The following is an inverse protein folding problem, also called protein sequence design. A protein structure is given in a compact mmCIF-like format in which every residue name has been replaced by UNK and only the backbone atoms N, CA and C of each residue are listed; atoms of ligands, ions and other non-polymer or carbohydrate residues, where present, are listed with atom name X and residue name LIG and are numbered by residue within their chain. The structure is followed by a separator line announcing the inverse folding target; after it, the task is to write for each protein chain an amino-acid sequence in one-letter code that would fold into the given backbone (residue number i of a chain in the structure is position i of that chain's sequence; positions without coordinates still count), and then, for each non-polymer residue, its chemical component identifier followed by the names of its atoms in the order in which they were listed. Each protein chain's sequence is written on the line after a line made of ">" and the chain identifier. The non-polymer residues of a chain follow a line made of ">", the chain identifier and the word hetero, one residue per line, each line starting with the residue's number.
data_IF_612352320466
#
_entry.id   IF_612352320466
#
_cell.length_a   1.000
_cell.length_b   1.000
_cell.length_c   1.000
_cell.angle_alpha   90.00
_cell.angle_beta   90.00
_cell.angle_gamma   90.00
#
_symmetry.space_group_name_H-M   'P 1'
#
loop_
_entity.id
_entity.type
_entity.pdbx_description
1 polymer ?
#
# COMPACT_ATOMS: atom_id res chain seq x y z
N UNK A 1 -9.02 -23.59 18.23
CA UNK A 1 -8.27 -24.07 19.75
C UNK A 1 -8.00 -22.94 20.76
N UNK A 2 -8.75 -23.07 21.83
CA UNK A 2 -8.75 -22.22 22.77
C UNK A 2 -7.26 -22.26 23.41
N UNK A 3 -6.53 -21.41 23.73
CA UNK A 3 -5.09 -21.05 23.69
C UNK A 3 -5.39 -21.19 25.87
N UNK A 4 -5.14 -22.06 26.74
CA UNK A 4 -5.62 -22.09 28.06
C UNK A 4 -4.09 -21.83 28.58
N UNK A 5 -3.99 -20.63 29.39
CA UNK A 5 -3.21 -20.27 30.44
C UNK A 5 -3.57 -21.04 31.81
N UNK A 6 -2.14 -21.41 32.64
CA UNK A 6 -2.47 -22.27 33.94
C UNK A 6 -1.25 -21.55 34.61
N UNK A 7 -1.86 -20.76 35.75
CA UNK A 7 -1.10 -20.16 36.71
C UNK A 7 -1.23 -20.60 37.50
N UNK A 8 -0.47 -20.61 38.41
CA UNK A 8 0.39 -21.86 40.04
C UNK A 8 0.78 -20.54 41.02
N UNK A 9 -0.17 -21.09 42.37
CA UNK A 9 0.54 -20.28 43.68
C UNK A 9 -0.81 -20.17 44.27
N UNK A 10 -0.65 -19.21 45.73
CA UNK A 10 -1.42 -19.31 46.54
C UNK A 10 -2.64 -18.43 45.84
N UNK A 11 -3.82 -17.96 46.53
CA UNK A 11 -4.92 -17.26 46.35
C UNK A 11 -4.61 -15.61 46.84
N UNK A 12 -3.41 -15.51 47.49
CA UNK A 12 -3.51 -14.00 47.54
C UNK A 12 -2.17 -13.48 46.73
N UNK A 13 -1.84 -14.27 46.21
CA UNK A 13 -0.64 -13.91 44.56
C UNK A 13 -1.62 -13.95 43.63
N UNK A 14 -1.94 -14.94 43.19
CA UNK A 14 -2.73 -15.19 42.00
C UNK A 14 -4.09 -14.12 41.45
N UNK A 15 -4.26 -13.44 42.87
CA UNK A 15 -5.81 -12.44 42.40
C UNK A 15 -5.67 -11.26 41.84
N UNK A 16 -4.40 -10.52 42.28
CA UNK A 16 -3.85 -9.23 41.73
C UNK A 16 -3.52 -9.40 40.53
N UNK A 17 -2.72 -11.08 40.19
CA UNK A 17 -2.14 -11.16 38.55
C UNK A 17 -3.27 -11.48 37.75
N UNK A 18 -4.27 -12.31 38.07
CA UNK A 18 -5.22 -11.87 37.41
C UNK A 18 -6.15 -11.29 36.67
N UNK A 19 -6.52 -10.39 37.83
CA UNK A 19 -7.04 -8.66 37.63
C UNK A 19 -5.89 -8.15 36.69
N UNK A 20 -4.69 -7.74 37.17
CA UNK A 20 -3.69 -7.35 35.84
C UNK A 20 -4.24 -7.69 34.39
N UNK A 21 -3.98 -9.21 34.18
CA UNK A 21 -4.25 -10.05 32.94
C UNK A 21 -5.69 -9.52 32.21
N UNK A 22 -6.47 -9.46 33.20
CA UNK A 22 -8.19 -9.39 32.35
C UNK A 22 -8.12 -8.16 31.95
N UNK A 23 -7.53 -6.88 32.70
CA UNK A 23 -7.30 -5.37 32.80
C UNK A 23 -6.64 -5.30 31.43
N UNK A 24 -5.35 -5.47 30.93
CA UNK A 24 -4.76 -5.59 30.04
C UNK A 24 -5.20 -6.06 28.84
N UNK A 25 -6.08 -7.24 29.20
CA UNK A 25 -6.62 -7.80 28.28
C UNK A 25 -8.14 -7.01 27.46
N UNK A 26 -8.73 -6.60 28.81
CA UNK A 26 -9.56 -5.63 27.86
C UNK A 26 -9.35 -4.23 27.37
N UNK A 27 -8.38 -3.94 28.03
CA UNK A 27 -7.24 -2.70 27.31
C UNK A 27 -7.17 -2.66 26.09
N UNK A 28 -6.47 -4.03 25.76
CA UNK A 28 -5.91 -4.47 24.50
C UNK A 28 -7.27 -4.39 23.52
N UNK A 29 -8.46 -5.09 24.00
CA UNK A 29 -9.47 -5.73 22.94
C UNK A 29 -10.05 -4.59 22.32
N UNK A 30 -10.04 -3.28 22.66
CA UNK A 30 -10.17 -2.27 21.87
C UNK A 30 -9.20 -1.32 21.74
N UNK A 31 -7.98 -1.53 21.53
CA UNK A 31 -6.81 -0.92 21.11
C UNK A 31 -6.42 -1.20 20.06
N UNK A 32 -6.75 -0.84 18.40
CA UNK A 32 -6.26 -1.36 16.88
C UNK A 32 -4.31 -0.79 17.23
N UNK A 33 -4.11 -1.35 18.13
CA UNK A 33 -2.35 -0.58 18.26
C UNK A 33 -1.84 -0.85 16.41
N UNK A 34 -2.20 -0.35 15.75
CA UNK A 34 -1.64 -0.41 14.07
C UNK A 34 -0.10 -0.50 14.45
N UNK A 35 0.02 -2.02 14.22
CA UNK A 35 1.10 -2.44 13.83
C UNK A 35 1.59 -2.23 12.85
N UNK A 36 3.07 -1.77 12.68
CA UNK A 36 4.38 -1.43 11.54
C UNK A 36 3.88 -2.73 10.66
N UNK A 37 4.22 -2.52 9.15
CA UNK A 37 3.76 -3.41 8.17
C UNK A 37 4.60 -4.43 7.87
N UNK A 38 5.16 -5.19 9.69
CA UNK A 38 5.92 -5.97 9.21
C UNK A 38 5.70 -7.17 9.80
N UNK A 39 4.92 -6.79 10.99
CA UNK A 39 4.36 -8.24 11.95
C UNK A 39 3.08 -9.20 11.81
N UNK A 40 2.50 -8.75 11.10
CA UNK A 40 0.73 -9.00 10.20
C UNK A 40 1.01 -10.41 9.75
N UNK A 41 2.53 -10.62 8.89
CA UNK A 41 2.37 -12.13 8.68
C UNK A 41 2.76 -13.41 9.77
N UNK A 42 2.61 -12.70 10.69
CA UNK A 42 2.97 -14.23 11.82
C UNK A 42 0.99 -13.99 12.56
N UNK A 43 0.37 -13.16 11.79
CA UNK A 43 -1.05 -13.06 12.74
C UNK A 43 -1.34 -14.09 11.60
N UNK A 44 -1.83 -13.69 9.96
CA UNK A 44 -2.59 -14.52 9.40
C UNK A 44 -1.08 -15.53 8.07
N UNK A 45 -0.79 -16.68 8.80
CA UNK A 45 0.64 -17.42 8.44
C UNK A 45 0.17 -17.89 6.90
N UNK A 46 -1.16 -17.63 6.29
CA UNK A 46 -2.25 -18.55 4.94
C UNK A 46 -2.12 -17.75 3.61
N UNK A 47 -1.72 -16.06 4.53
CA UNK A 47 -1.15 -14.75 3.48
C UNK A 47 -0.05 -14.81 2.75
N UNK A 48 1.28 -15.39 4.09
CA UNK A 48 2.28 -14.85 3.72
C UNK A 48 3.28 -15.16 2.38
N UNK A 49 2.88 -15.87 1.57
CA UNK A 49 2.98 -16.66 0.52
C UNK A 49 2.15 -17.17 -0.86
N UNK A 50 1.52 -15.75 -0.81
CA UNK A 50 0.54 -15.56 -1.73
C UNK A 50 1.20 -14.80 -2.83
N UNK A 51 1.13 -14.95 -4.05
CA UNK A 51 1.40 -14.43 -5.21
C UNK A 51 0.00 -12.87 -5.38
N UNK A 52 1.49 -11.98 -5.20
CA UNK A 52 1.26 -9.87 -5.22
C UNK A 52 0.63 -9.91 -6.63
N UNK A 53 0.11 -9.15 -7.09
CA UNK A 53 -0.20 -8.09 -7.98
C UNK A 53 0.26 -6.95 -7.50
N UNK A 54 1.01 -5.78 -8.30
CA UNK A 54 1.46 -4.40 -7.81
C UNK A 54 1.45 -3.65 -9.12
N UNK A 55 0.66 -2.53 -8.90
CA UNK A 55 0.57 -1.58 -9.64
C UNK A 55 1.88 -0.29 -9.76
N UNK A 56 2.59 0.04 -10.50
CA UNK A 56 3.08 1.35 -9.62
C UNK A 56 2.62 2.38 -11.13
N UNK A 57 2.75 3.50 -10.08
CA UNK A 57 2.08 4.66 -10.55
C UNK A 57 3.25 5.69 -10.34
N UNK A 58 3.73 6.75 -11.33
CA UNK A 58 5.15 7.62 -11.05
C UNK A 58 4.10 9.09 -11.89
N UNK A 59 4.95 10.08 -10.94
CA UNK A 59 4.17 11.78 -11.54
C UNK A 59 4.50 11.71 -13.11
N UNK A 60 4.03 12.25 -13.18
CA UNK A 60 4.60 12.88 -14.86
C UNK A 60 5.70 13.76 -15.38
N UNK A 61 6.00 13.83 -16.21
CA UNK A 61 7.34 14.28 -16.67
C UNK A 61 7.84 15.88 -16.34
N UNK A 62 6.59 16.65 -15.79
CA UNK A 62 6.80 18.26 -15.94
C UNK A 62 7.61 18.39 -14.70
N UNK A 63 7.97 17.00 -13.76
CA UNK A 63 9.27 17.28 -13.04
C UNK A 63 10.50 18.17 -14.04
N UNK A 64 10.60 19.53 -13.26
CA UNK A 64 11.68 20.74 -13.88
C UNK A 64 12.93 19.77 -12.78
N UNK A 65 13.91 18.80 -13.48
CA UNK A 65 15.22 18.41 -13.08
C UNK A 65 16.14 19.79 -13.26
N UNK A 66 15.66 21.19 -13.81
CA UNK A 66 16.77 21.76 -13.84
C UNK A 66 16.47 23.19 -12.80
N UNK A 67 15.33 22.96 -12.25
CA UNK A 67 15.30 24.13 -10.88
C UNK A 67 16.31 23.78 -9.56
N UNK A 68 17.27 22.32 -9.70
CA UNK A 68 17.85 22.18 -8.39
C UNK A 68 19.25 22.12 -9.57
N UNK A 69 20.63 23.28 -8.65
CA UNK A 69 21.57 23.42 -9.09
C UNK A 69 22.40 21.55 -8.69
N UNK A 70 23.62 21.69 -9.39
CA UNK A 70 24.48 20.12 -9.93
C UNK A 70 24.44 19.88 -8.61
N UNK A 71 24.07 18.57 -8.04
CA UNK A 71 24.72 17.75 -7.36
C UNK A 71 23.85 17.75 -5.75
N UNK A 72 22.70 18.30 -5.68
CA UNK A 72 21.37 18.29 -4.37
C UNK A 72 20.47 18.31 -4.99
N UNK A 73 20.02 17.19 -5.56
CA UNK A 73 18.68 16.75 -4.93
C UNK A 73 17.76 16.08 -4.22
N UNK A 74 16.76 17.22 -4.13
CA UNK A 74 15.96 16.88 -2.90
C UNK A 74 14.95 16.70 -3.36
N UNK A 75 13.74 17.29 -4.58
CA UNK A 75 12.87 16.76 -5.02
C UNK A 75 13.09 15.62 -5.74
N UNK A 76 12.52 14.76 -6.04
CA UNK A 76 11.92 13.10 -6.72
C UNK A 76 10.60 13.56 -7.17
N UNK A 77 10.24 12.74 -8.71
CA UNK A 77 9.09 12.35 -8.72
C UNK A 77 8.73 11.43 -7.82
N UNK A 78 7.50 11.91 -7.80
CA UNK A 78 6.59 10.65 -6.08
C UNK A 78 6.00 9.54 -6.73
N UNK A 79 6.62 8.69 -6.29
CA UNK A 79 5.84 7.10 -6.96
C UNK A 79 4.73 6.82 -6.16
N UNK A 80 3.96 6.30 -6.82
CA UNK A 80 2.39 5.65 -5.96
C UNK A 80 2.67 4.20 -6.52
N UNK A 81 1.98 2.97 -5.49
CA UNK A 81 2.13 1.80 -5.23
C UNK A 81 1.07 0.98 -4.73
N UNK A 82 0.16 0.38 -5.03
CA UNK A 82 -0.62 -0.54 -4.69
C UNK A 82 -0.48 -1.72 -4.60
N UNK A 83 -0.81 -3.06 -4.01
CA UNK A 83 -0.48 -3.61 -3.55
C UNK A 83 -1.72 -4.52 -3.34
N UNK A 84 -2.10 -5.95 -3.90
CA UNK A 84 -3.27 -7.03 -3.35
C UNK A 84 -2.22 -8.64 -3.56
N UNK A 85 -2.89 -9.64 -2.99
CA UNK A 85 -2.93 -11.18 -3.00
C UNK A 85 -3.43 -11.64 -3.74
N UNK A 86 -3.71 -12.67 -4.30
CA UNK A 86 -4.10 -13.24 -5.08
C UNK A 86 -4.49 -15.07 -4.35
N UNK A 87 -5.53 -14.67 -3.48
CA UNK A 87 -5.83 -15.67 -2.23
C UNK A 87 -6.15 -16.89 -2.80
N UNK A 88 -6.92 -17.33 -4.05
CA UNK A 88 -7.34 -18.06 -4.70
C UNK A 88 -6.10 -18.75 -5.50
N UNK A 89 -4.70 -18.43 -5.47
CA UNK A 89 -3.60 -18.98 -6.03
C UNK A 89 -2.95 -18.84 -5.11
N UNK A 90 -1.73 -20.14 -5.43
CA UNK A 90 -0.70 -20.30 -4.70
C UNK A 90 0.38 -20.00 -5.56
N UNK A 91 1.77 -20.17 -5.02
CA UNK A 91 3.19 -19.82 -5.88
C UNK A 91 3.41 -20.63 -7.00
N UNK A 92 2.83 -22.02 -6.83
CA UNK A 92 2.74 -23.40 -7.39
C UNK A 92 1.31 -23.71 -8.53
N UNK A 93 0.07 -22.88 -8.03
CA UNK A 93 -0.55 -22.65 -9.00
C UNK A 93 -0.88 -21.71 -9.82
N UNK A 94 -0.08 -20.75 -9.46
CA UNK A 94 -0.60 -19.18 -10.42
C UNK A 94 0.11 -19.58 -11.69
N UNK A 95 -0.57 -19.18 -12.70
CA UNK A 95 -0.13 -19.54 -14.05
C UNK A 95 0.78 -18.78 -15.09
N UNK A 96 1.57 -18.75 -16.19
CA UNK A 96 1.47 -17.28 -17.21
C UNK A 96 -0.04 -16.86 -17.74
N UNK A 97 -1.05 -17.82 -18.16
CA UNK A 97 -2.04 -17.73 -18.47
C UNK A 97 -3.16 -16.91 -17.72
N UNK A 98 -2.72 -17.19 -16.37
CA UNK A 98 -3.92 -16.43 -15.57
C UNK A 98 -2.94 -15.21 -15.41
N UNK A 99 -1.84 -14.75 -15.44
CA UNK A 99 -1.17 -13.39 -15.45
C UNK A 99 -1.48 -12.76 -16.23
N UNK A 100 -1.57 -13.03 -17.87
CA UNK A 100 -1.68 -12.74 -19.08
C UNK A 100 -3.18 -12.20 -18.78
N UNK A 101 -3.84 -12.90 -18.36
CA UNK A 101 -5.30 -12.28 -18.24
C UNK A 101 -6.39 -11.34 -17.12
N UNK A 102 -4.65 -11.34 -16.17
CA UNK A 102 -4.83 -10.28 -15.26
C UNK A 102 -4.25 -8.86 -15.98
N UNK A 103 -3.25 -9.09 -16.76
CA UNK A 103 -2.43 -8.10 -17.60
C UNK A 103 -3.59 -7.30 -18.16
N UNK A 104 -3.86 -8.33 -19.11
CA UNK A 104 -5.38 -7.41 -20.33
C UNK A 104 -6.48 -6.80 -19.24
N UNK A 105 -6.84 -7.38 -18.09
CA UNK A 105 -7.83 -6.38 -17.52
C UNK A 105 -6.54 -4.93 -17.34
N UNK A 106 -5.92 -5.15 -16.63
CA UNK A 106 -5.03 -4.22 -16.25
C UNK A 106 -4.46 -3.09 -17.06
N UNK A 107 -5.11 -3.52 -18.47
CA UNK A 107 -4.28 -3.01 -19.58
C UNK A 107 -5.58 -2.10 -20.02
N UNK A 108 -6.93 -2.93 -19.66
CA UNK A 108 -8.15 -1.92 -20.26
C UNK A 108 -8.51 -1.07 -19.21
N UNK A 109 -8.45 -1.15 -17.73
CA UNK A 109 -8.68 -0.09 -16.68
C UNK A 109 -7.89 0.56 -16.36
N UNK A 110 -5.87 0.54 -16.53
CA UNK A 110 -5.45 1.33 -15.86
C UNK A 110 -4.61 1.64 -17.43
N UNK A 111 -4.52 0.93 -18.49
CA UNK A 111 -3.65 1.51 -19.41
C UNK A 111 -4.67 2.02 -20.96
N UNK A 112 -5.74 2.29 -20.65
CA UNK A 112 -6.64 3.05 -21.89
C UNK A 112 -6.15 4.60 -21.69
N UNK A 113 -6.69 5.11 -22.25
CA UNK A 113 -6.58 6.88 -22.80
C UNK A 113 -5.62 7.28 -22.18
N UNK A 114 -4.07 7.03 -22.83
CA UNK A 114 -2.72 6.61 -22.22
C UNK A 114 -2.15 6.91 -20.41
N UNK A 115 -3.33 5.81 -19.59
CA UNK A 115 -2.63 5.61 -18.78
C UNK A 115 -3.59 6.40 -17.31
N UNK A 116 -4.06 5.66 -16.55
CA UNK A 116 -5.02 6.16 -15.64
C UNK A 116 -4.08 6.94 -14.74
N UNK A 117 -5.08 7.66 -14.31
CA UNK A 117 -4.05 9.24 -13.12
C UNK A 117 -4.90 9.28 -11.88
N UNK A 118 -4.16 8.61 -10.93
CA UNK A 118 -4.15 8.97 -9.39
C UNK A 118 -3.84 10.00 -8.71
N UNK A 119 -5.38 10.76 -8.79
CA UNK A 119 -4.67 12.33 -7.94
C UNK A 119 -4.16 11.76 -6.14
N UNK A 120 -2.94 11.62 -6.11
CA UNK A 120 -2.32 11.51 -4.83
C UNK A 120 -2.75 12.97 -3.53
N UNK A 121 -3.26 12.65 -2.92
CA UNK A 121 -3.25 13.50 -1.50
C UNK A 121 -2.76 13.42 -0.21
N UNK A 122 -3.10 14.09 0.72
CA UNK A 122 -2.68 13.95 2.15
C UNK A 122 -3.56 13.21 3.37
N UNK A 123 -4.82 13.05 2.26
CA UNK A 123 -5.37 12.50 3.11
C UNK A 123 -5.05 10.42 3.38
N UNK A 124 -5.45 9.64 4.20
CA UNK A 124 -5.36 8.29 3.68
C UNK A 124 -6.16 7.44 4.09
N UNK A 125 -6.57 6.70 3.10
CA UNK A 125 -7.69 5.60 3.17
C UNK A 125 -7.40 4.26 2.97
N UNK A 126 -7.39 3.61 3.83
CA UNK A 126 -7.04 1.92 4.06
C UNK A 126 -8.33 1.32 3.40
N UNK A 127 -8.13 0.22 2.58
CA UNK A 127 -8.91 -1.00 2.66
C UNK A 127 -8.26 -2.11 2.86
N UNK A 128 -8.99 -2.57 4.31
CA UNK A 128 -8.38 -4.19 4.35
C UNK A 128 -9.38 -4.93 4.77
N UNK A 129 -9.65 -6.26 3.28
CA UNK A 129 -10.29 -7.37 3.39
C UNK A 129 -9.64 -8.60 3.25
N UNK A 130 -9.06 -9.02 4.46
CA UNK A 130 -7.50 -9.87 4.74
C UNK A 130 -8.14 -11.07 4.11
N UNK A 131 -9.72 -11.74 3.79
CA UNK A 131 -10.35 -12.63 3.06
C UNK A 131 -10.13 -13.10 1.84
N UNK A 132 -9.94 -11.85 1.07
CA UNK A 132 -9.97 -11.66 -0.23
C UNK A 132 -8.67 -11.01 -0.63
N UNK A 133 -7.16 -10.79 0.31
CA UNK A 133 -5.83 -10.74 0.25
C UNK A 133 -5.78 -8.57 -0.09
N UNK A 134 -6.50 -8.11 0.25
CA UNK A 134 -6.86 -6.94 -0.13
C UNK A 134 -6.16 -6.03 1.42
N UNK A 135 -5.05 -5.50 1.04
CA UNK A 135 -4.59 -4.30 2.26
C UNK A 135 -4.12 -3.15 1.77
N UNK A 136 -4.91 -2.08 1.20
CA UNK A 136 -4.06 -1.23 0.20
C UNK A 136 -4.60 0.49 1.24
N UNK A 137 -3.40 1.16 1.01
CA UNK A 137 -3.39 2.62 1.68
C UNK A 137 -2.71 3.12 0.55
N UNK A 138 -3.99 3.53 0.87
CA UNK A 138 -4.38 4.97 -0.71
C UNK A 138 -4.35 6.39 -0.41
N UNK A 139 -2.96 7.11 -0.43
CA UNK A 139 -3.63 8.48 0.27
C UNK A 139 -3.96 9.38 -1.89
N UNK A 140 -5.15 9.68 -1.12
CA UNK A 140 -5.99 10.37 -2.15
C UNK A 140 -6.61 11.74 -1.45
N UNK A 141 -7.03 12.83 -2.50
CA UNK A 141 -7.45 14.11 -2.07
C UNK A 141 -8.99 14.53 -1.93
N UNK A 142 -10.09 12.97 -1.85
CA UNK A 142 -11.19 12.93 -1.70
C UNK A 142 -11.38 11.10 -1.62
N UNK A 143 -12.50 10.96 -0.42
CA UNK A 143 -12.93 9.42 -0.26
C UNK A 143 -13.30 9.34 -1.70
N UNK A 144 -14.20 9.94 -2.65
CA UNK A 144 -14.72 9.31 -4.02
C UNK A 144 -13.31 8.54 -4.73
N UNK A 145 -12.38 9.42 -4.71
CA UNK A 145 -11.50 8.68 -5.44
C UNK A 145 -10.35 7.48 -5.03
N UNK A 146 -10.86 7.68 -3.98
CA UNK A 146 -10.27 6.16 -2.78
C UNK A 146 -11.12 5.38 -3.37
N UNK A 147 -12.41 5.53 -3.40
CA UNK A 147 -13.43 4.59 -3.64
C UNK A 147 -13.55 4.05 -5.28
N UNK A 148 -13.20 4.74 -6.19
CA UNK A 148 -13.42 4.54 -7.56
C UNK A 148 -11.95 3.65 -7.82
N UNK A 149 -10.74 3.82 -7.06
CA UNK A 149 -9.70 3.33 -7.06
C UNK A 149 -9.21 1.69 -6.85
N UNK A 150 -10.52 2.01 -4.91
CA UNK A 150 -10.42 0.22 -4.72
C UNK A 150 -11.50 -0.31 -5.62
N UNK A 151 -12.91 0.47 -6.20
CA UNK A 151 -13.53 -0.62 -7.37
C UNK A 151 -12.87 -0.74 -8.54
N UNK A 152 -11.81 -0.12 -8.86
CA UNK A 152 -11.26 -0.53 -10.19
C UNK A 152 -10.16 -1.70 -10.06
N UNK A 153 -9.46 -1.72 -9.08
CA UNK A 153 -8.47 -2.90 -8.18
C UNK A 153 -9.29 -4.03 -7.83
N UNK A 154 -10.67 -4.03 -7.26
CA UNK A 154 -11.52 -4.98 -7.17
C UNK A 154 -12.33 -5.87 -8.04
N UNK A 155 -12.20 -4.96 -8.87
CA UNK A 155 -13.04 -5.83 -10.45
C UNK A 155 -11.96 -6.34 -11.21
N UNK A 156 -10.53 -6.00 -11.00
CA UNK A 156 -9.83 -7.26 -11.51
C UNK A 156 -9.99 -8.69 -11.65
N UNK A 157 -10.50 -9.04 -9.98
CA UNK A 157 -11.01 -10.01 -9.72
C UNK A 157 -11.92 -10.44 -9.41
N UNK A 158 -12.92 -9.74 -10.16
CA UNK A 158 -14.34 -9.60 -10.18
C UNK A 158 -15.22 -9.52 -8.58
N UNK A 159 -14.50 -8.95 -7.62
CA UNK A 159 -15.12 -8.49 -6.42
C UNK A 159 -15.97 -7.14 -6.48
N UNK A 160 -16.87 -6.99 -5.36
CA UNK A 160 -17.77 -6.20 -5.10
C UNK A 160 -16.85 -5.31 -3.90
N UNK A 161 -16.74 -4.15 -3.75
CA UNK A 161 -16.25 -3.58 -2.56
C UNK A 161 -17.12 -3.56 -1.63
N UNK A 162 -16.63 -3.62 -0.18
CA UNK A 162 -17.62 -3.45 0.98
C UNK A 162 -16.95 -2.18 1.72
N UNK A 163 -17.79 -1.27 1.67
CA UNK A 163 -17.20 -0.25 2.75
C UNK A 163 -17.01 -0.02 3.73
N UNK A 164 -17.49 -1.06 4.72
CA UNK A 164 -17.29 -1.65 6.07
C UNK A 164 -15.66 -1.84 6.06
N UNK A 165 -14.78 -1.91 5.55
CA UNK A 165 -13.61 -2.44 5.29
C UNK A 165 -12.59 -1.00 4.96
N UNK A 166 -13.24 -0.35 4.68
CA UNK A 166 -12.77 1.41 4.60
C UNK A 166 -12.60 1.77 5.81
N UNK A 167 -11.12 2.68 6.10
CA UNK A 167 -11.20 3.45 6.88
C UNK A 167 -10.52 4.98 6.05
N UNK A 168 -10.79 5.71 7.29
CA UNK A 168 -9.91 7.12 6.47
C UNK A 168 -9.00 7.71 7.96
N UNK A 169 -8.17 7.94 7.68
CA UNK A 169 -6.86 8.59 8.73
C UNK A 169 -6.69 10.06 7.77
N UNK A 170 -6.90 10.71 8.91
CA UNK A 170 -6.22 12.35 8.76
C UNK A 170 -5.58 12.42 9.94
N UNK A 171 -4.68 13.97 9.41
CA UNK A 171 -3.89 14.51 10.66
C UNK A 171 -4.69 16.09 11.04
N UNK A 172 -5.12 16.34 12.65
CA UNK A 172 -5.95 17.33 12.71
C UNK A 172 -5.27 18.38 12.25
N UNK A 173 -4.17 19.14 12.41
CA UNK A 173 -3.52 19.80 11.75
C UNK A 173 -2.58 19.15 10.80
N UNK A 174 -3.23 19.38 9.81
CA UNK A 174 -2.86 18.38 8.48
C UNK A 174 -1.67 19.53 7.57
N UNK A 175 -2.17 21.41 7.91
CA UNK A 175 -0.79 22.27 7.23
C UNK A 175 0.39 22.22 8.03
N UNK A 176 0.63 22.03 9.62
CA UNK A 176 1.59 22.04 10.02
C UNK A 176 2.41 20.70 9.76
N UNK A 177 1.72 19.51 9.69
CA UNK A 177 2.52 18.35 9.46
C UNK A 177 3.29 18.07 8.30
N UNK A 178 2.00 18.75 7.36
CA UNK A 178 2.53 18.36 5.32
C UNK A 178 2.63 19.74 4.69
N UNK A 179 3.24 20.51 4.95
CA UNK A 179 3.32 21.95 5.14
C UNK A 179 3.67 21.93 3.16
N UNK A 180 2.94 22.59 2.36
CA UNK A 180 2.77 22.73 0.86
C UNK A 180 3.72 23.53 0.24
N UNK A 181 4.69 24.67 1.29
CA UNK A 181 5.62 25.54 0.97
C UNK A 181 6.79 24.28 1.66
N UNK A 182 8.23 24.37 0.43
CA UNK A 182 8.97 23.35 0.60
C UNK A 182 9.83 23.77 1.54
N UNK A 183 10.41 23.47 2.30
CA UNK A 183 11.59 23.57 3.62
C UNK A 183 12.90 23.35 3.27
N UNK A 184 13.56 24.40 3.20
CA UNK A 184 14.88 24.35 2.82
C UNK A 184 15.90 24.06 4.04
N UNK A 185 17.09 23.06 3.87
CA UNK A 185 17.80 23.61 4.51
C UNK A 185 19.41 23.43 4.29
N UNK A 186 20.42 23.75 5.57
CA UNK A 186 21.47 23.69 4.94
C UNK A 186 22.33 22.42 4.85
N UNK A 187 22.98 21.81 3.99
CA UNK A 187 23.58 20.74 3.91
C UNK A 187 24.78 20.80 3.14
N UNK A 188 25.90 20.29 4.06
CA UNK A 188 27.22 20.44 4.01
C UNK A 188 28.00 22.17 3.02
N UNK A 189 27.47 23.17 3.54
CA UNK A 189 27.00 24.54 3.60
C UNK A 189 26.34 24.78 2.12
N UNK A 190 25.37 24.22 1.51
CA UNK A 190 24.53 24.44 0.70
C UNK A 190 23.36 24.54 0.90
N UNK A 191 22.36 25.55 0.29
CA UNK A 191 20.82 25.56 0.90
C UNK A 191 20.51 24.45 -0.49
N UNK A 192 19.62 23.54 0.10
CA UNK A 192 19.15 22.19 -0.63
C UNK A 192 17.45 21.88 0.28
N UNK A 193 16.64 22.59 -1.15
CA UNK A 193 15.47 22.50 -0.79
C UNK A 193 14.78 20.75 -0.67
N UNK A 194 14.01 20.43 0.28
CA UNK A 194 13.81 19.39 0.98
C UNK A 194 12.61 18.63 -0.13
N UNK A 195 12.24 17.49 -0.04
CA UNK A 195 11.31 16.82 -0.65
C UNK A 195 10.31 16.80 0.37
N UNK A 196 8.72 17.01 -0.69
CA UNK A 196 7.63 17.22 0.20
C UNK A 196 7.10 16.49 1.03
N UNK A 197 6.84 16.14 1.54
CA UNK A 197 5.86 14.76 1.82
C UNK A 197 4.48 14.65 2.07
N UNK A 198 3.98 13.69 1.47
CA UNK A 198 2.76 13.23 0.88
C UNK A 198 2.24 14.87 -0.27
N UNK A 199 2.71 15.05 -0.96
CA UNK A 199 2.33 16.39 -1.87
C UNK A 199 1.01 16.35 -2.86
N UNK A 200 0.47 17.20 -2.84
CA UNK A 200 -0.52 16.93 -3.83
C UNK A 200 -0.10 16.90 -5.53
N UNK A 201 0.16 15.64 -5.54
CA UNK A 201 0.19 15.76 -6.66
C UNK A 201 -1.01 14.24 -7.39
N UNK A 202 -0.38 14.51 -9.07
CA UNK A 202 -1.15 13.07 -10.36
C UNK A 202 -0.23 12.47 -10.00
N UNK A 203 -0.33 10.98 -10.26
CA UNK A 203 0.88 9.98 -10.37
C UNK A 203 0.17 9.67 -11.21
N UNK A 204 0.48 8.87 -12.60
CA UNK A 204 0.14 8.21 -13.77
C UNK A 204 0.10 6.90 -13.86
N UNK A 205 -0.10 5.93 -13.98
CA UNK A 205 -0.03 4.49 -14.11
C UNK A 205 1.66 3.92 -15.01
N UNK A 206 2.08 3.24 -14.63
CA UNK A 206 3.46 2.94 -15.41
C UNK A 206 3.20 1.62 -15.82
N UNK A 207 3.38 0.94 -15.15
CA UNK A 207 3.18 -0.52 -15.08
C UNK A 207 3.09 -1.39 -13.79
N UNK A 208 3.08 -2.82 -14.22
CA UNK A 208 2.57 -3.66 -13.15
C UNK A 208 3.68 -4.98 -13.10
N UNK A 209 3.48 -5.90 -12.00
CA UNK A 209 4.14 -6.46 -11.54
C UNK A 209 3.46 -7.56 -10.85
N UNK A 210 3.94 -9.11 -11.13
CA UNK A 210 3.54 -10.40 -10.06
C UNK A 210 4.64 -10.45 -9.50
N UNK A 211 4.69 -10.36 -8.13
CA UNK A 211 5.87 -11.21 -7.00
C UNK A 211 5.33 -12.54 -6.39
N UNK A 212 6.25 -13.52 -7.06
CA UNK A 212 5.85 -14.96 -6.72
C UNK A 212 6.11 -15.25 -6.19
N UNK A 213 6.41 -16.42 -4.81
CA UNK A 213 7.16 -16.54 -3.22
C UNK A 213 7.93 -17.24 -4.17
N UNK A 214 9.69 -17.45 -3.80
CA UNK A 214 10.47 -17.95 -4.30
C UNK A 214 11.19 -17.31 -5.88
N UNK A 215 10.36 -16.70 -6.37
CA UNK A 215 11.13 -15.95 -7.81
C UNK A 215 11.86 -14.97 -7.72
N UNK A 216 12.97 -14.61 -7.44
CA UNK A 216 13.46 -13.56 -7.41
C UNK A 216 13.36 -12.61 -8.22
N UNK A 217 13.22 -12.67 -9.50
CA UNK A 217 12.84 -11.57 -10.44
C UNK A 217 11.29 -11.10 -10.37
N UNK A 218 10.55 -10.06 -10.49
CA UNK A 218 9.04 -10.08 -10.03
C UNK A 218 8.51 -10.37 -12.29
N UNK A 219 7.61 -10.69 -12.06
CA UNK A 219 7.12 -10.97 -13.55
C UNK A 219 6.29 -9.56 -13.95
N UNK A 220 6.86 -9.16 -14.80
CA UNK A 220 6.05 -8.03 -15.32
C UNK A 220 5.16 -8.57 -16.46
N UNK A 221 4.23 -7.61 -15.87
CA UNK A 221 2.41 -8.05 -16.58
C UNK A 221 2.24 -7.34 -17.49
N UNK A 222 1.52 -6.03 -17.27
CA UNK A 222 1.80 -4.87 -18.36
C UNK A 222 2.68 -3.85 -17.84
N UNK A 223 3.10 -3.26 -19.23
CA UNK A 223 4.19 -2.23 -19.08
C UNK A 223 3.88 -1.34 -20.14
N UNK A 224 3.40 -0.14 -19.48
CA UNK A 224 2.68 1.10 -20.60
C UNK A 224 3.92 1.85 -20.97
N UNK A 225 5.01 2.18 -20.29
CA UNK A 225 6.03 2.68 -20.59
C UNK A 225 7.01 2.24 -21.78
N UNK A 226 6.65 0.80 -22.36
CA UNK A 226 7.77 0.27 -23.16
C UNK A 226 9.30 0.23 -22.66
N UNK A 227 9.61 0.53 -21.44
CA UNK A 227 10.61 0.32 -20.83
C UNK A 227 10.95 -1.25 -19.99
N UNK A 228 10.10 -1.62 -19.43
CA UNK A 228 10.36 -3.09 -19.03
C UNK A 228 10.27 -4.37 -20.02
N UNK A 229 11.67 -4.84 -20.12
CA UNK A 229 11.73 -6.03 -20.94
C UNK A 229 10.91 -7.07 -20.01
N UNK A 230 10.44 -8.40 -21.24
CA UNK A 230 9.44 -9.70 -20.71
C UNK A 230 8.27 -9.01 -19.81
N UNK A 231 7.53 -8.21 -20.75
CA UNK A 231 6.64 -7.74 -20.33
C UNK A 231 5.11 -8.56 -21.22
N UNK A 232 4.40 -9.53 -20.47
CA UNK A 232 3.16 -10.38 -20.60
C UNK A 232 2.66 -9.69 -21.62
N UNK A 233 1.84 -8.60 -21.29
CA UNK A 233 0.99 -7.71 -22.13
C UNK A 233 1.83 -6.05 -22.34
N UNK A 234 1.41 -5.47 -23.17
CA UNK A 234 1.97 -4.56 -24.12
C UNK A 234 0.61 -3.75 -24.16
#
# INVERSE_FOLDING_TARGET
>A
MSKKIILKGTTEQLKPVITQILAIHQMLEGLDLGAGSDRDSEAYPERRYRPQIRLHFLQDTDFDKRSNAPGYHGERRVPGRLTWRLMNETSETITLGELTRIGQQIKQIFGANSGYVWQKGKEIYTYADWDKGYQMQILARSASQAQDLVSKILSLQGHTPTWKYMTKGENLDQPSRYPETPVTKLILGKSVTMPKTRPNVEVRFAYADARIHKLLEPVVIYDRTNKKVGALVR
#
